data_IF_145229616779
#
_entry.id   IF_145229616779
#
_cell.length_a   1.000
_cell.length_b   1.000
_cell.length_c   1.000
_cell.angle_alpha   90.00
_cell.angle_beta   90.00
_cell.angle_gamma   90.00
#
_symmetry.space_group_name_H-M   'P 1'
#
loop_
_entity.id
_entity.type
_entity.pdbx_description
1 polymer ?
#
# COMPACT_ATOMS: atom_id res chain seq x y z
N UNK A 1 4.81 9.96 -7.19
CA UNK A 1 4.89 10.95 -7.65
C UNK A 1 6.27 11.58 -7.43
N UNK A 2 6.73 11.78 -5.69
CA UNK A 2 7.49 12.32 -5.74
C UNK A 2 8.92 11.75 -6.15
N UNK A 3 9.32 10.64 -5.75
CA UNK A 3 10.04 9.70 -6.79
C UNK A 3 10.53 9.12 -8.30
N UNK A 4 9.06 10.09 -8.88
CA UNK A 4 9.04 9.48 -10.47
C UNK A 4 9.10 7.65 -10.31
N UNK A 5 8.64 7.21 -9.64
CA UNK A 5 8.01 5.59 -9.57
C UNK A 5 6.76 5.59 -9.82
N UNK A 6 6.38 5.01 -11.73
CA UNK A 6 5.31 4.20 -11.66
C UNK A 6 4.72 3.44 -10.73
N UNK A 7 3.49 3.80 -9.86
CA UNK A 7 2.54 2.59 -9.30
C UNK A 7 2.87 0.69 -9.30
N UNK A 8 2.77 0.82 -10.53
CA UNK A 8 2.94 -0.47 -11.20
C UNK A 8 4.18 -1.55 -10.85
N UNK A 9 5.42 -0.38 -10.65
CA UNK A 9 6.56 -0.71 -10.78
C UNK A 9 7.38 -1.43 -9.71
N UNK A 10 8.78 -2.45 -9.76
CA UNK A 10 9.15 -3.25 -8.91
C UNK A 10 9.33 -2.09 -8.12
N UNK A 11 9.89 -1.02 -7.90
CA UNK A 11 10.75 0.23 -7.92
C UNK A 11 10.00 0.70 -6.86
N UNK A 12 8.45 1.25 -6.96
CA UNK A 12 7.40 1.24 -6.37
C UNK A 12 7.26 0.33 -5.04
N UNK A 13 7.02 -0.92 -5.68
CA UNK A 13 6.74 -1.82 -4.25
C UNK A 13 7.79 -2.01 -3.49
N UNK A 14 9.13 -2.35 -4.28
CA UNK A 14 9.98 -2.29 -2.99
C UNK A 14 9.86 -0.71 -1.82
N UNK A 15 9.91 0.21 -2.66
CA UNK A 15 10.16 1.81 -1.60
C UNK A 15 8.45 1.41 -0.61
N UNK A 16 7.72 0.71 -0.97
CA UNK A 16 6.32 0.71 0.21
C UNK A 16 6.65 -0.60 0.99
N UNK A 17 7.20 -1.11 0.75
CA UNK A 17 7.85 -2.32 1.15
C UNK A 17 9.13 -2.06 1.88
N UNK A 18 10.06 -1.09 2.16
CA UNK A 18 11.26 -0.44 2.61
C UNK A 18 10.85 0.69 3.88
N UNK A 19 9.75 1.03 3.23
CA UNK A 19 8.71 1.87 4.32
C UNK A 19 8.38 1.06 5.52
N UNK A 20 7.38 0.14 5.21
CA UNK A 20 6.02 -0.14 5.89
C UNK A 20 7.30 -1.35 6.86
N UNK A 21 8.35 -1.84 6.28
CA UNK A 21 9.33 -2.95 7.02
C UNK A 21 9.77 -1.96 8.02
N UNK A 22 10.32 -0.72 7.69
CA UNK A 22 10.98 -0.14 9.08
C UNK A 22 9.42 0.08 10.08
N UNK A 23 8.80 0.93 9.80
CA UNK A 23 7.37 0.85 10.97
C UNK A 23 7.75 -0.20 11.59
N UNK A 24 7.27 -1.55 10.94
CA UNK A 24 6.84 -2.37 11.79
C UNK A 24 8.04 -3.07 12.03
N UNK A 25 9.31 -3.05 12.11
CA UNK A 25 10.61 -3.31 12.88
C UNK A 25 10.49 -2.26 14.43
N UNK A 26 10.81 -1.25 13.70
CA UNK A 26 10.15 0.16 15.48
C UNK A 26 9.33 -0.30 16.02
N UNK A 27 7.72 -0.49 15.28
CA UNK A 27 6.86 -0.62 16.15
C UNK A 27 7.19 -2.24 17.35
N UNK A 28 7.76 -3.24 16.45
CA UNK A 28 8.30 -4.38 17.39
C UNK A 28 9.45 -4.10 18.53
N UNK A 29 10.64 -3.30 18.15
CA UNK A 29 11.33 -2.39 19.25
C UNK A 29 10.81 -1.85 20.20
N UNK A 30 10.19 -1.50 20.25
CA UNK A 30 8.87 -0.39 20.58
C UNK A 30 7.97 -1.67 21.61
N UNK A 31 7.61 -2.28 21.45
CA UNK A 31 6.33 -3.32 21.89
C UNK A 31 7.54 -3.98 23.15
N UNK A 32 8.49 -4.07 22.71
CA UNK A 32 9.47 -4.70 23.45
C UNK A 32 10.20 -4.26 24.97
N UNK A 33 10.88 -2.75 24.26
CA UNK A 33 10.84 -1.86 25.57
C UNK A 33 9.61 -1.44 26.48
N UNK A 34 8.54 -1.23 25.49
CA UNK A 34 7.34 -1.10 26.60
C UNK A 34 6.90 -2.41 27.78
N UNK A 35 7.11 -3.68 27.17
CA UNK A 35 7.27 -5.04 28.43
C UNK A 35 8.22 -4.76 29.39
N UNK A 36 9.43 -3.83 28.57
CA UNK A 36 10.46 -3.74 29.82
C UNK A 36 10.12 -3.37 31.21
N UNK A 37 8.81 -1.57 31.12
CA UNK A 37 8.64 -0.67 31.44
C UNK A 37 7.22 -1.13 32.54
N UNK A 38 6.19 -2.45 31.61
CA UNK A 38 4.52 -2.69 31.50
C UNK A 38 4.59 -3.80 32.07
N UNK A 39 5.20 -4.64 31.52
CA UNK A 39 5.32 -5.84 31.77
C UNK A 39 4.04 -6.45 30.30
N UNK A 40 5.12 -7.44 29.73
CA UNK A 40 4.41 -8.26 28.55
C UNK A 40 2.87 -8.57 28.38
N UNK A 41 1.99 -8.34 27.27
CA UNK A 41 1.07 -9.23 27.42
C UNK A 41 1.01 -10.47 27.50
N UNK A 42 -0.10 -11.04 28.15
CA UNK A 42 -0.58 -12.42 28.83
C UNK A 42 -0.35 -13.73 27.80
N UNK A 43 -0.15 -13.18 27.04
CA UNK A 43 0.11 -13.99 25.48
C UNK A 43 1.22 -14.49 25.69
N UNK A 44 2.00 -14.04 25.96
CA UNK A 44 3.32 -14.47 26.42
C UNK A 44 4.08 -15.38 27.45
N UNK A 45 2.45 -15.37 28.13
CA UNK A 45 2.66 -16.73 29.41
C UNK A 45 2.39 -17.81 28.90
N UNK A 46 1.73 -17.96 27.67
CA UNK A 46 1.47 -19.20 27.19
C UNK A 46 2.58 -19.78 25.86
N UNK A 47 3.45 -20.11 26.36
CA UNK A 47 4.47 -20.74 25.63
C UNK A 47 4.38 -21.60 24.28
N UNK A 48 3.73 -22.69 24.86
CA UNK A 48 3.56 -23.96 23.96
C UNK A 48 2.67 -23.36 22.86
N UNK A 49 1.93 -22.22 23.23
CA UNK A 49 0.73 -22.00 22.08
C UNK A 49 1.30 -20.92 21.20
N UNK A 50 2.41 -20.05 21.60
CA UNK A 50 2.78 -19.50 20.66
C UNK A 50 4.31 -18.73 20.01
N UNK A 51 3.76 -18.39 18.90
CA UNK A 51 4.31 -18.89 17.86
C UNK A 51 6.02 -17.64 17.66
N UNK A 52 5.88 -16.95 18.76
CA UNK A 52 6.99 -16.16 18.93
C UNK A 52 7.94 -17.07 19.73
N UNK A 53 8.22 -17.64 20.52
CA UNK A 53 9.18 -18.83 20.84
C UNK A 53 9.35 -20.01 19.67
N UNK A 54 8.90 -19.62 18.61
CA UNK A 54 9.30 -20.80 17.28
C UNK A 54 9.71 -20.12 16.08
N UNK A 55 10.17 -19.26 16.64
CA UNK A 55 11.31 -17.90 15.51
C UNK A 55 10.06 -17.55 14.83
N UNK A 56 9.00 -16.98 14.77
CA UNK A 56 7.94 -16.37 14.12
C UNK A 56 7.95 -15.05 13.20
N UNK A 57 8.75 -14.26 13.88
CA UNK A 57 9.24 -12.77 13.29
C UNK A 57 10.59 -13.30 12.10
N UNK A 58 11.45 -13.95 12.36
CA UNK A 58 12.39 -14.60 11.77
C UNK A 58 12.05 -15.59 10.40
N UNK A 59 10.67 -16.26 10.55
CA UNK A 59 10.02 -17.04 9.60
C UNK A 59 9.42 -15.80 8.79
N UNK A 60 8.46 -15.30 9.46
CA UNK A 60 7.43 -14.50 8.57
C UNK A 60 8.41 -13.15 8.22
N UNK A 61 9.27 -12.74 8.43
CA UNK A 61 10.04 -11.68 8.37
C UNK A 61 11.29 -11.55 7.40
N UNK A 62 11.41 -13.36 6.83
CA UNK A 62 12.84 -13.39 6.44
C UNK A 62 13.47 -13.21 4.75
N UNK A 63 12.57 -12.00 4.70
CA UNK A 63 13.05 -11.21 3.51
C UNK A 63 13.68 -9.79 3.86
N UNK A 64 15.25 -9.63 3.24
CA UNK A 64 15.73 -8.58 3.57
C UNK A 64 15.28 -7.52 3.22
N UNK A 65 14.76 -6.02 3.25
CA UNK A 65 14.42 -4.81 2.53
C UNK A 65 15.99 -3.80 2.59
N UNK A 66 15.84 -2.56 2.23
CA UNK A 66 16.63 -1.43 2.26
C UNK A 66 17.19 -0.70 3.24
N UNK A 67 16.01 -0.91 4.10
CA UNK A 67 15.91 -0.76 5.60
C UNK A 67 16.28 -1.45 6.73
N UNK A 68 15.42 -2.37 6.69
CA UNK A 68 16.00 -3.73 7.50
C UNK A 68 16.20 -5.27 7.20
N UNK A 69 17.11 -5.58 7.80
CA UNK A 69 17.77 -6.76 7.23
C UNK A 69 17.35 -8.34 7.95
N UNK A 70 17.29 -9.21 7.40
CA UNK A 70 17.04 -10.69 8.32
C UNK A 70 18.03 -10.64 9.55
N UNK A 71 19.18 -10.01 9.84
CA UNK A 71 19.94 -10.65 10.83
C UNK A 71 19.19 -9.73 12.01
N UNK A 72 18.52 -8.42 11.44
CA UNK A 72 17.95 -7.59 12.55
C UNK A 72 16.67 -8.15 12.82
N UNK A 73 15.92 -9.08 12.54
CA UNK A 73 14.85 -9.55 12.43
C UNK A 73 14.95 -10.35 13.49
N UNK A 74 15.89 -11.28 13.37
CA UNK A 74 16.54 -12.33 13.93
C UNK A 74 17.03 -12.09 15.10
N UNK A 75 17.57 -10.72 15.34
CA UNK A 75 18.29 -10.42 16.57
C UNK A 75 16.97 -10.17 17.66
N UNK A 76 15.87 -8.93 17.22
CA UNK A 76 14.83 -9.10 17.77
C UNK A 76 13.79 -10.03 18.34
N UNK A 77 13.96 -11.09 17.06
CA UNK A 77 12.95 -12.69 17.53
C UNK A 77 13.81 -13.30 18.83
N UNK A 78 14.99 -13.40 18.92
CA UNK A 78 15.67 -14.32 19.42
C UNK A 78 15.94 -13.10 20.87
N UNK A 79 15.90 -12.24 21.04
CA UNK A 79 15.48 -11.11 21.85
C UNK A 79 14.08 -11.30 22.67
N UNK A 80 12.85 -11.41 21.87
CA UNK A 80 11.62 -12.18 22.58
C UNK A 80 11.71 -13.38 23.07
N UNK A 81 11.95 -14.40 22.11
CA UNK A 81 11.82 -15.64 22.43
C UNK A 81 12.58 -15.65 23.95
N UNK A 82 13.45 -15.20 24.48
CA UNK A 82 14.48 -15.62 25.56
C UNK A 82 13.82 -14.90 26.57
N UNK A 83 13.65 -13.93 26.20
CA UNK A 83 12.65 -13.14 27.43
C UNK A 83 11.63 -12.88 27.87
N UNK A 84 10.77 -13.51 26.70
CA UNK A 84 9.60 -13.02 26.85
C UNK A 84 8.86 -12.05 26.69
N UNK A 85 9.34 -11.05 26.43
CA UNK A 85 9.08 -9.70 26.84
C UNK A 85 8.69 -9.31 25.25
N UNK A 86 7.40 -8.76 25.16
CA UNK A 86 6.60 -8.60 24.17
C UNK A 86 5.16 -7.64 24.69
N UNK A 87 5.03 -6.31 24.48
CA UNK A 87 3.29 -5.91 24.85
C UNK A 87 2.28 -6.11 24.25
N UNK A 88 2.98 -5.98 23.13
CA UNK A 88 1.66 -5.84 21.77
C UNK A 88 2.14 -6.98 20.63
N UNK A 89 1.54 -7.94 20.36
CA UNK A 89 1.43 -9.54 19.78
C UNK A 89 1.79 -8.99 17.97
N UNK A 90 0.93 -8.27 17.91
CA UNK A 90 0.42 -7.29 16.58
C UNK A 90 0.76 -5.69 16.48
N UNK A 91 1.51 -5.25 15.62
CA UNK A 91 1.64 -3.68 15.94
C UNK A 91 1.37 -2.86 14.67
N UNK A 92 1.43 -3.75 13.08
CA UNK A 92 0.80 -2.74 12.29
C UNK A 92 -0.03 -3.96 11.28
N UNK A 93 -0.77 -2.82 10.88
CA UNK A 93 -1.99 -3.06 9.64
C UNK A 93 -2.12 -2.06 8.92
N UNK A 94 -2.51 -1.93 7.67
CA UNK A 94 -3.12 -0.98 6.63
C UNK A 94 -4.13 -0.34 6.83
N UNK A 95 -4.63 0.03 7.35
CA UNK A 95 -6.30 0.15 7.57
C UNK A 95 -6.74 1.44 6.43
N UNK A 96 -7.81 1.69 6.12
CA UNK A 96 -8.52 2.93 5.11
C UNK A 96 -7.99 4.02 6.12
N UNK A 97 -7.14 5.24 5.34
CA UNK A 97 -6.86 6.49 5.79
C UNK A 97 -7.88 7.64 5.37
N UNK A 98 -8.77 7.09 4.58
CA UNK A 98 -10.06 7.96 3.97
C UNK A 98 -9.52 9.33 4.25
N UNK A 99 -10.12 10.38 5.84
CA UNK A 99 -10.88 11.15 6.31
C UNK A 99 -9.41 11.69 6.91
N UNK A 100 -8.72 11.19 7.48
CA UNK A 100 -6.62 11.54 8.04
C UNK A 100 -6.00 12.11 6.30
N UNK A 101 -6.18 11.36 5.79
CA UNK A 101 -5.80 11.59 4.04
C UNK A 101 -5.66 13.13 3.46
N UNK A 102 -7.37 13.24 3.75
CA UNK A 102 -7.67 14.34 2.87
C UNK A 102 -7.20 15.81 4.45
N UNK A 103 -7.26 15.13 5.38
CA UNK A 103 -6.33 16.60 6.41
C UNK A 103 -4.98 16.58 6.02
N UNK A 104 -4.19 15.76 5.90
CA UNK A 104 -2.98 15.48 5.48
C UNK A 104 -2.17 15.89 4.17
N UNK A 105 -3.77 16.26 3.17
CA UNK A 105 -3.28 16.32 1.87
C UNK A 105 -2.33 15.58 0.74
N UNK A 106 -2.80 13.83 1.14
CA UNK A 106 -1.95 12.90 0.55
C UNK A 106 -2.77 11.63 0.09
N UNK A 107 -2.34 10.71 -0.24
CA UNK A 107 -3.28 9.66 -1.17
C UNK A 107 -3.61 8.57 -0.02
N UNK A 108 -4.97 8.02 -0.39
CA UNK A 108 -5.76 7.00 0.77
C UNK A 108 -4.80 6.10 0.92
N UNK A 109 -4.22 5.75 1.54
CA UNK A 109 -3.35 4.94 2.08
C UNK A 109 -2.34 4.73 1.33
N UNK A 110 -2.25 3.15 0.80
CA UNK A 110 -1.62 2.55 -0.48
C UNK A 110 -2.55 3.09 -1.89
N UNK A 111 -3.68 3.34 -1.48
CA UNK A 111 -4.32 3.23 -2.86
C UNK A 111 -3.52 4.38 -4.43
N UNK A 112 -3.65 3.92 -5.47
CA UNK A 112 -3.51 4.78 -6.61
C UNK A 112 -4.47 5.99 -6.21
N UNK A 113 -3.97 7.60 -7.36
CA UNK A 113 -5.14 8.32 -7.66
C UNK A 113 -6.55 7.40 -8.27
N UNK A 114 -7.41 7.99 -7.10
CA UNK A 114 -8.50 6.97 -8.31
C UNK A 114 -9.10 7.70 -9.40
N UNK A 115 -8.95 9.08 -9.30
CA UNK A 115 -9.42 10.04 -10.38
C UNK A 115 -8.84 11.36 -9.93
N UNK A 116 -9.37 12.06 -11.17
CA UNK A 116 -8.90 14.05 -11.41
C UNK A 116 -10.11 14.84 -10.80
N UNK A 117 -10.13 16.15 -10.07
CA UNK A 117 -11.41 16.65 -10.21
C UNK A 117 -11.81 17.63 -11.69
N UNK A 118 -13.52 17.44 -11.69
CA UNK A 118 -13.97 18.47 -12.16
C UNK A 118 -13.46 19.57 -12.22
N UNK A 119 -14.03 20.68 -13.39
CA UNK A 119 -13.94 22.00 -13.09
C UNK A 119 -14.28 22.57 -11.96
N UNK A 120 -14.95 22.57 -11.09
CA UNK A 120 -14.79 23.28 -9.61
C UNK A 120 -13.72 23.10 -8.60
N UNK A 121 -13.19 22.02 -8.73
CA UNK A 121 -12.25 21.28 -7.44
C UNK A 121 -10.47 21.56 -8.46
N UNK A 122 -9.46 21.67 -7.48
CA UNK A 122 -8.15 21.90 -7.50
C UNK A 122 -7.65 20.50 -7.59
N UNK A 123 -6.98 20.92 -8.13
CA UNK A 123 -5.75 19.32 -8.42
C UNK A 123 -4.96 19.69 -7.25
N UNK A 124 -4.94 17.86 -6.67
CA UNK A 124 -4.25 18.10 -5.45
C UNK A 124 -2.08 18.96 -5.85
N UNK A 125 -2.08 19.80 -4.62
CA UNK A 125 -0.80 20.73 -4.83
C UNK A 125 0.50 19.22 -5.48
N UNK A 126 0.53 17.96 -5.00
CA UNK A 126 1.10 17.17 -5.31
C UNK A 126 1.50 16.45 -6.66
N UNK A 127 0.27 16.83 -7.77
CA UNK A 127 0.17 16.21 -9.14
C UNK A 127 0.60 17.69 -9.93
N UNK A 128 0.07 18.74 -9.42
CA UNK A 128 1.09 20.15 -9.61
C UNK A 128 2.15 20.25 -9.74
N UNK A 129 2.70 19.90 -8.28
CA UNK A 129 4.27 19.99 -8.73
C UNK A 129 4.70 19.25 -9.00
N UNK A 130 4.72 17.63 -9.06
CA UNK A 130 5.41 16.82 -9.93
C UNK A 130 5.11 17.12 -11.74
N UNK A 131 4.23 17.90 -12.32
CA UNK A 131 4.11 18.30 -13.63
C UNK A 131 5.28 19.08 -13.67
N UNK A 132 5.28 20.49 -12.44
CA UNK A 132 6.22 21.69 -12.70
C UNK A 132 7.31 21.14 -12.79
N UNK A 133 7.99 20.08 -11.73
CA UNK A 133 9.32 19.45 -12.49
C UNK A 133 9.34 18.42 -12.89
N UNK A 134 8.52 18.22 -13.85
CA UNK A 134 8.86 17.05 -15.10
C UNK A 134 8.64 17.60 -16.57
N UNK A 135 7.78 18.60 -16.60
CA UNK A 135 7.51 19.31 -17.46
C UNK A 135 7.74 20.87 -17.87
N UNK A 136 8.56 21.11 -18.56
CA UNK A 136 8.18 22.98 -19.14
C UNK A 136 7.54 23.76 -19.96
N UNK A 137 6.50 23.37 -20.55
CA UNK A 137 5.64 23.94 -21.52
C UNK A 137 4.49 23.88 -20.55
N UNK A 138 3.04 24.51 -20.91
CA UNK A 138 2.19 25.57 -20.20
C UNK A 138 1.21 24.02 -19.79
N UNK A 139 1.62 24.29 -18.41
CA UNK A 139 1.14 23.33 -17.26
C UNK A 139 -0.34 23.80 -17.29
N UNK A 140 -1.18 24.65 -17.97
CA UNK A 140 -3.04 25.13 -17.75
C UNK A 140 -3.84 24.31 -18.32
N UNK A 141 -2.64 24.29 -19.92
CA UNK A 141 -3.23 23.49 -20.93
C UNK A 141 -3.49 21.81 -20.79
N UNK A 142 -2.14 21.35 -20.16
CA UNK A 142 -2.21 20.44 -19.45
C UNK A 142 -3.36 20.02 -18.80
N UNK A 143 -3.70 20.54 -17.47
CA UNK A 143 -4.54 20.47 -16.73
C UNK A 143 -5.99 20.75 -17.11
N UNK A 144 -5.96 21.48 -18.09
CA UNK A 144 -7.30 21.36 -18.80
C UNK A 144 -8.02 20.19 -19.43
N UNK A 145 -6.76 19.87 -20.39
CA UNK A 145 -7.05 18.44 -21.23
C UNK A 145 -7.25 17.47 -20.05
N UNK A 146 -6.56 17.14 -18.72
CA UNK A 146 -6.96 16.09 -18.04
C UNK A 146 -8.24 16.47 -17.34
N UNK A 147 -9.30 17.55 -17.24
CA UNK A 147 -10.50 18.07 -16.52
C UNK A 147 -11.25 17.15 -17.31
N UNK A 148 -10.52 17.57 -18.93
CA UNK A 148 -11.94 17.05 -19.96
C UNK A 148 -11.79 15.42 -20.06
N UNK A 149 -10.56 15.01 -19.92
CA UNK A 149 -10.78 13.44 -20.80
C UNK A 149 -10.78 12.83 -18.68
N UNK A 150 -10.50 13.16 -18.19
CA UNK A 150 -9.93 11.99 -16.91
C UNK A 150 -8.50 11.47 -16.92
N UNK A 151 -7.75 11.94 -17.68
CA UNK A 151 -6.60 11.38 -17.93
C UNK A 151 -5.19 11.96 -17.99
N UNK A 152 -4.27 11.54 -18.14
CA UNK A 152 -2.64 12.25 -18.58
C UNK A 152 -2.45 11.49 -19.51
N UNK A 153 -2.96 10.81 -20.33
CA UNK A 153 -2.41 10.03 -21.55
C UNK A 153 -2.29 10.61 -22.52
N UNK A 154 -2.89 11.41 -23.04
CA UNK A 154 -3.13 12.29 -24.49
C UNK A 154 -2.01 13.37 -24.22
N UNK A 155 -1.80 13.84 -23.29
CA UNK A 155 -1.15 15.43 -23.02
C UNK A 155 0.14 15.25 -23.48
N UNK A 156 1.24 16.38 -23.50
CA UNK A 156 2.20 16.69 -23.73
C UNK A 156 3.66 16.26 -22.94
N UNK A 157 2.55 15.43 -21.88
CA UNK A 157 3.80 15.09 -20.78
C UNK A 157 5.00 14.00 -21.47
N UNK A 158 5.96 13.31 -21.17
CA UNK A 158 6.55 12.20 -21.20
C UNK A 158 5.89 10.98 -20.81
N UNK A 159 6.82 9.65 -21.89
CA UNK A 159 5.57 8.32 -21.42
C UNK A 159 5.69 7.98 -19.95
N UNK A 160 6.97 8.38 -19.07
CA UNK A 160 7.53 7.77 -18.02
C UNK A 160 6.55 8.97 -16.52
N UNK A 161 6.07 10.49 -17.10
CA UNK A 161 5.64 11.30 -16.16
C UNK A 161 4.33 10.50 -16.76
N UNK A 162 3.78 9.92 -17.59
CA UNK A 162 2.25 9.79 -17.52
C UNK A 162 2.10 8.75 -16.87
N UNK A 163 3.06 7.33 -17.19
CA UNK A 163 3.05 6.09 -16.17
C UNK A 163 2.78 6.69 -14.70
N UNK A 164 3.70 7.89 -14.09
CA UNK A 164 3.59 8.29 -12.60
C UNK A 164 2.32 8.28 -12.09
N UNK A 165 1.43 9.41 -13.48
CA UNK A 165 0.04 9.98 -13.28
C UNK A 165 -1.43 8.84 -13.69
N UNK A 166 -0.99 7.54 -13.55
CA UNK A 166 -1.86 6.67 -13.87
C UNK A 166 -2.89 6.68 -12.85
N UNK A 167 -4.15 6.45 -12.85
CA UNK A 167 -5.04 6.52 -12.09
C UNK A 167 -5.61 4.73 -11.82
N UNK A 168 -6.38 4.67 -10.57
CA UNK A 168 -6.61 3.37 -10.52
C UNK A 168 -7.74 2.36 -11.12
N UNK A 169 -8.39 2.91 -12.32
CA UNK A 169 -9.04 2.80 -13.37
C UNK A 169 -7.96 2.12 -14.73
N UNK A 170 -6.84 3.34 -14.76
CA UNK A 170 -5.76 2.66 -15.89
C UNK A 170 -4.47 1.72 -15.46
N UNK A 171 -5.06 1.31 -13.90
CA UNK A 171 -4.02 0.24 -13.57
C UNK A 171 -4.45 -1.18 -14.00
N UNK A 172 -3.51 -1.87 -14.44
CA UNK A 172 -4.16 -3.93 -14.33
C UNK A 172 -4.46 -3.97 -13.37
N UNK A 173 -5.54 -4.94 -13.03
CA UNK A 173 -5.95 -5.58 -11.68
C UNK A 173 -4.72 -6.14 -11.04
N UNK A 174 -3.86 -6.72 -11.46
CA UNK A 174 -2.53 -6.99 -11.06
C UNK A 174 -1.57 -6.44 -10.52
N UNK A 175 -1.96 -4.91 -11.26
CA UNK A 175 -0.32 -3.84 -10.18
C UNK A 175 -1.27 -3.81 -8.98
N UNK A 176 -2.26 -3.84 -8.95
CA UNK A 176 -3.28 -3.49 -7.48
C UNK A 176 -2.85 -4.67 -6.70
N UNK A 177 -3.11 -5.93 -6.72
CA UNK A 177 -2.79 -7.03 -6.02
C UNK A 177 -1.41 -6.99 -5.86
N UNK A 178 0.00 -7.29 -7.07
CA UNK A 178 1.43 -7.24 -6.49
C UNK A 178 1.70 -5.79 -5.11
N UNK A 179 1.10 -4.93 -5.19
CA UNK A 179 1.13 -3.62 -4.52
C UNK A 179 0.43 -4.60 -2.61
N UNK A 180 -0.46 -4.98 -2.81
CA UNK A 180 -1.00 -5.44 -1.54
C UNK A 180 0.45 -6.47 -1.44
N UNK A 181 0.61 -7.78 -2.24
CA UNK A 181 1.24 -8.84 -2.07
C UNK A 181 2.75 -7.99 -1.45
N UNK A 182 3.42 -6.77 -1.95
CA UNK A 182 4.46 -6.53 -1.05
C UNK A 182 4.48 -6.18 0.21
N UNK A 183 3.49 -5.79 0.69
CA UNK A 183 3.08 -5.43 2.37
C UNK A 183 2.36 -6.87 2.94
N UNK A 184 1.59 -7.38 2.64
CA UNK A 184 0.60 -8.41 2.90
C UNK A 184 0.77 -9.93 2.51
N UNK A 185 1.38 -10.39 1.63
CA UNK A 185 1.88 -11.59 0.93
C UNK A 185 2.43 -12.29 1.69
N UNK A 186 3.09 -13.39 0.76
CA UNK A 186 3.97 -14.77 1.70
C UNK A 186 5.29 -13.62 2.59
N UNK A 187 5.58 -13.15 1.56
CA UNK A 187 7.12 -12.32 1.94
C UNK A 187 6.45 -11.01 2.48
N UNK A 188 5.54 -10.64 2.70
CA UNK A 188 4.93 -9.47 3.30
C UNK A 188 5.47 -8.96 4.49
N UNK A 189 5.37 -7.61 4.60
CA UNK A 189 6.06 -6.98 5.64
C UNK A 189 5.26 -6.49 7.45
N UNK A 190 4.10 -7.16 6.87
CA UNK A 190 2.50 -6.20 8.04
C UNK A 190 2.58 -7.70 9.01
N UNK A 191 1.68 -7.37 9.90
CA UNK A 191 1.25 -8.52 10.86
C UNK A 191 0.02 -9.39 9.99
N UNK A 192 -0.69 -7.91 9.74
CA UNK A 192 -2.39 -8.04 9.35
C UNK A 192 -2.52 -8.34 8.03
N UNK A 193 -3.15 -7.54 7.39
CA UNK A 193 -3.06 -7.15 6.24
C UNK A 193 -3.62 -5.65 5.61
N UNK A 194 -3.59 -5.31 4.02
CA UNK A 194 -3.80 -4.26 3.78
C UNK A 194 -5.06 -3.80 3.07
N UNK A 195 -5.82 -2.96 3.57
CA UNK A 195 -7.24 -2.43 3.01
C UNK A 195 -6.98 -1.45 1.41
N UNK A 196 -7.07 -2.65 0.64
CA UNK A 196 -6.80 -1.98 -0.43
C UNK A 196 -7.61 -2.37 -1.35
N UNK A 197 -8.28 -1.95 -2.39
CA UNK A 197 -8.87 -2.38 -3.51
C UNK A 197 -8.59 -2.32 -4.56
N UNK A 198 -8.85 -3.80 -5.89
CA UNK A 198 -8.31 -4.21 -6.92
C UNK A 198 -9.52 -3.42 -7.71
N UNK A 199 -9.20 -2.16 -8.46
CA UNK A 199 -10.09 -2.26 -9.62
C UNK A 199 -10.52 -2.37 -10.60
N UNK A 200 -11.50 -3.01 -11.14
CA UNK A 200 -12.13 -3.88 -12.21
C UNK A 200 -12.76 -2.87 -13.17
N UNK A 201 -12.90 -2.84 -14.56
CA UNK A 201 -13.66 -2.46 -15.68
C UNK A 201 -15.23 -3.38 -15.54
N UNK A 202 -15.79 -2.50 -15.89
CA UNK A 202 -17.33 -2.81 -15.71
C UNK A 202 -17.39 -3.88 -16.75
N UNK A 203 -16.77 -4.15 -17.82
CA UNK A 203 -16.66 -5.33 -18.91
C UNK A 203 -16.25 -6.70 -18.00
N UNK A 204 -15.58 -6.56 -16.83
CA UNK A 204 -14.80 -7.46 -16.26
C UNK A 204 -15.72 -8.56 -15.68
N UNK A 205 -15.77 -10.22 -16.18
CA UNK A 205 -16.81 -11.13 -15.97
C UNK A 205 -16.70 -11.64 -14.63
N UNK A 206 -17.52 -12.64 -14.03
CA UNK A 206 -17.47 -13.44 -13.22
C UNK A 206 -16.04 -14.27 -13.13
N UNK A 207 -15.46 -14.64 -14.26
CA UNK A 207 -14.85 -15.89 -14.07
C UNK A 207 -13.42 -14.85 -13.98
N UNK A 208 -13.30 -13.96 -14.39
CA UNK A 208 -12.26 -12.83 -13.87
C UNK A 208 -11.98 -11.95 -12.66
N UNK A 209 -13.32 -12.26 -12.03
CA UNK A 209 -13.68 -12.38 -10.76
C UNK A 209 -12.96 -13.25 -9.66
N UNK A 210 -13.20 -14.12 -10.14
CA UNK A 210 -13.26 -15.56 -9.91
C UNK A 210 -11.53 -15.70 -9.60
N UNK A 211 -10.55 -15.66 -10.67
CA UNK A 211 -9.41 -15.64 -11.23
C UNK A 211 -8.52 -14.83 -10.51
N UNK A 212 -9.07 -13.47 -10.28
CA UNK A 212 -8.45 -12.41 -9.40
C UNK A 212 -8.43 -13.15 -7.56
N UNK A 213 -9.09 -13.73 -7.32
CA UNK A 213 -9.73 -14.45 -6.22
C UNK A 213 -8.34 -15.33 -5.86
N UNK A 214 -8.64 -16.35 -6.75
CA UNK A 214 -7.34 -17.36 -6.89
C UNK A 214 -6.02 -16.71 -6.40
N UNK A 215 -5.50 -15.94 -7.66
CA UNK A 215 -3.85 -15.18 -7.89
C UNK A 215 -3.89 -14.64 -6.52
N UNK A 216 -4.90 -14.02 -5.80
CA UNK A 216 -4.57 -13.19 -4.29
C UNK A 216 -4.53 -14.46 -3.38
N UNK A 217 -5.51 -15.34 -3.39
CA UNK A 217 -5.01 -16.51 -2.14
C UNK A 217 -3.42 -17.11 -2.65
N UNK A 218 -3.22 -17.34 -4.22
CA UNK A 218 -1.81 -17.99 -4.23
C UNK A 218 -0.54 -17.08 -4.11
N UNK A 219 -0.87 -16.03 -3.98
CA UNK A 219 0.24 -14.61 -3.46
C UNK A 219 0.58 -14.79 -2.27
N UNK A 220 -0.41 -15.58 -0.76
CA UNK A 220 -0.17 -15.71 0.52
C UNK A 220 -1.28 -14.46 0.84
N UNK A 221 -1.71 -14.16 -0.26
CA UNK A 221 -2.99 -12.45 0.48
C UNK A 221 -3.96 -13.21 1.93
N UNK A 222 -4.37 -12.96 2.64
CA UNK A 222 -5.15 -13.02 3.49
C UNK A 222 -6.88 -12.59 3.19
N UNK A 223 -6.74 -11.67 2.47
CA UNK A 223 -7.97 -10.92 1.78
C UNK A 223 -7.63 -9.65 0.52
N UNK A 224 -8.60 -9.14 -0.05
CA UNK A 224 -8.79 -8.30 -1.21
C UNK A 224 -9.87 -7.52 -1.14
N UNK A 225 -10.27 -6.49 -1.44
CA UNK A 225 -11.30 -5.64 -1.57
C UNK A 225 -11.49 -5.50 -3.50
N UNK A 226 -12.17 -5.95 -3.68
CA UNK A 226 -12.45 -5.50 -5.06
C UNK A 226 -14.07 -4.55 -5.51
N UNK A 227 -13.36 -3.92 -6.25
CA UNK A 227 -14.66 -2.78 -6.94
C UNK A 227 -14.40 -3.00 -8.32
N UNK A 228 -15.92 -3.45 -8.87
CA UNK A 228 -15.89 -2.97 -9.71
C UNK A 228 -16.42 -2.17 -10.52
N UNK A 229 -16.15 -1.23 -11.53
CA UNK A 229 -16.78 -0.24 -11.95
C UNK A 229 -17.86 -0.38 -12.23
N UNK A 230 -19.02 0.76 -12.08
CA UNK A 230 -20.52 0.80 -12.24
C UNK A 230 -21.28 -0.82 -11.11
N UNK A 231 -20.90 -1.32 -10.45
CA UNK A 231 -21.50 -2.57 -9.33
C UNK A 231 -22.44 -1.64 -8.24
N UNK A 232 -22.55 -0.32 -8.17
CA UNK A 232 -22.27 0.56 -7.10
C UNK A 232 -23.24 1.67 -7.79
N UNK A 233 -24.47 2.19 -7.88
CA UNK A 233 -24.98 3.31 -8.15
C UNK A 233 -24.58 4.74 -7.59
N UNK A 234 -24.48 4.96 -6.65
CA UNK A 234 -23.68 6.37 -6.06
C UNK A 234 -22.02 5.87 -5.88
N UNK A 235 -20.78 6.68 -7.10
CA UNK A 235 -19.70 6.42 -7.00
C UNK A 235 -19.24 7.58 -5.71
N UNK A 236 -18.42 7.47 -4.68
CA UNK A 236 -18.12 8.52 -4.45
C UNK A 236 -17.42 9.52 -4.83
N UNK A 237 -16.58 9.05 -5.78
CA UNK A 237 -15.98 10.09 -6.53
C UNK A 237 -16.88 10.09 -8.43
N UNK A 238 -17.20 11.05 -8.65
CA UNK A 238 -17.69 11.14 -9.87
C UNK A 238 -16.28 11.62 -11.11
N UNK A 239 -16.44 10.56 -11.86
CA UNK A 239 -15.10 10.22 -12.47
C UNK A 239 -15.87 11.34 -14.10
N UNK A 240 -14.55 12.86 -14.20
CA UNK A 240 -14.64 13.26 -15.30
C UNK A 240 -14.55 12.31 -16.98
N UNK A 241 -15.59 11.78 -17.61
CA UNK A 241 -15.94 10.90 -18.25
C UNK A 241 -16.53 10.95 -19.16
#
# INVERSE_FOLDING_TARGET
>A
MYYKLPYSSIKARSLARDVVSYVNYISKCTSVELAEKRGSCEAMKFKEKNEYYYDYLSKRYNFSTHTVSKKEWRRLNDKIKKTGLLRNILTITQPPAARVSLLMDCSFGIEPIFGFPTEINQFPKSIVTFIKKNYKGNIKNVLQKVRKEGTFKNTKLSSSAKECLKTATELSPISHIEMVVALAGSNGVIDETASKTVNLPKTASIEAVYEIFLLAHSMGLKNISIYRDGSYLNQPYKLSR
#
